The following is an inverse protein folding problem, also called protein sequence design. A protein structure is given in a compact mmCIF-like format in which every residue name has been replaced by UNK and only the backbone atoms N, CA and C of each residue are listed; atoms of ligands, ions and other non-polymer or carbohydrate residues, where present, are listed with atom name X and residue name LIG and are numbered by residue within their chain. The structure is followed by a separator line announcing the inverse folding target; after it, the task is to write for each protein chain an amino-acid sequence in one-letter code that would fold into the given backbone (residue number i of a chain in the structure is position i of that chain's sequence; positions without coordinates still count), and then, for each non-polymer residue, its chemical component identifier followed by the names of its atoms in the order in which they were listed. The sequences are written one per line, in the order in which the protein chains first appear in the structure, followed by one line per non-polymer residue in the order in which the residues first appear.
data_IF_355443093397
#
_entry.id   IF_355443093397
#
_cell.length_a   1.000
_cell.length_b   1.000
_cell.length_c   1.000
_cell.angle_alpha   90.00
_cell.angle_beta   90.00
_cell.angle_gamma   90.00
#
_symmetry.space_group_name_H-M   'P 1'
#
loop_
_entity.id
_entity.type
_entity.pdbx_description
1 polymer ?
#
# COMPACT_ATOMS: atom_id res chain seq x y z
N UNK A 1 -2.37 14.55 -8.15
CA UNK A 1 -2.08 13.94 -9.58
C UNK A 1 -1.30 12.96 -9.73
N UNK A 2 -1.18 11.96 -9.97
CA UNK A 2 -0.35 10.86 -10.19
C UNK A 2 -0.34 9.90 -11.07
N UNK A 3 0.81 9.37 -11.93
CA UNK A 3 0.49 8.52 -12.57
C UNK A 3 -0.17 7.30 -12.42
N UNK A 4 -0.80 6.65 -13.08
CA UNK A 4 -1.47 5.51 -12.98
C UNK A 4 -0.45 4.29 -13.13
N UNK A 5 -0.40 3.30 -12.03
CA UNK A 5 0.35 1.84 -13.09
C UNK A 5 -0.62 0.87 -12.59
N UNK A 6 -0.34 -0.13 -13.98
CA UNK A 6 -1.22 -1.01 -14.45
C UNK A 6 -0.42 -2.06 -14.52
N UNK A 7 -0.85 -3.48 -13.24
CA UNK A 7 -0.03 -4.40 -13.64
C UNK A 7 1.40 -4.40 -12.98
N UNK A 8 2.14 -3.22 -12.21
CA UNK A 8 3.24 -3.32 -11.97
C UNK A 8 3.65 -2.01 -12.84
N UNK A 9 3.34 -1.97 -13.79
CA UNK A 9 4.03 -0.55 -14.90
C UNK A 9 2.98 0.25 -15.23
N UNK A 10 3.80 1.60 -15.49
CA UNK A 10 3.01 2.67 -15.93
C UNK A 10 2.26 2.89 -16.98
N UNK A 11 0.89 3.21 -16.90
CA UNK A 11 -0.16 2.78 -17.57
C UNK A 11 0.03 4.19 -18.49
N UNK A 12 0.17 3.74 -19.90
CA UNK A 12 -0.18 4.90 -21.09
C UNK A 12 -1.58 4.69 -22.05
N UNK A 13 -1.76 5.95 -22.22
CA UNK A 13 -2.80 6.10 -23.31
C UNK A 13 -2.73 5.57 -24.69
N UNK A 14 -3.37 5.70 -25.64
CA UNK A 14 -3.21 4.85 -26.87
C UNK A 14 -2.67 6.12 -27.92
N UNK A 15 -2.43 6.70 -27.17
CA UNK A 15 -1.59 8.13 -28.11
C UNK A 15 -0.08 8.17 -27.69
N UNK A 16 0.13 7.36 -26.52
CA UNK A 16 0.99 7.42 -25.79
C UNK A 16 1.62 8.30 -24.55
N UNK A 17 0.28 8.82 -24.33
CA UNK A 17 0.86 10.10 -23.44
C UNK A 17 0.68 9.03 -22.08
N UNK A 18 1.33 9.36 -20.76
CA UNK A 18 1.11 9.00 -19.38
C UNK A 18 -0.23 8.77 -18.92
N UNK A 19 -1.06 7.78 -18.58
CA UNK A 19 -2.29 7.85 -17.51
C UNK A 19 -2.28 8.71 -16.34
N UNK A 20 -2.72 9.68 -15.80
CA UNK A 20 -2.89 10.28 -14.73
C UNK A 20 -4.20 10.05 -14.18
N UNK A 21 -3.70 9.76 -12.47
CA UNK A 21 -5.21 9.48 -11.73
C UNK A 21 -5.09 10.83 -10.63
N UNK A 22 -6.30 11.09 -10.35
CA UNK A 22 -6.31 11.91 -9.03
C UNK A 22 -7.84 11.51 -7.76
N UNK A 23 -7.71 12.02 -6.78
CA UNK A 23 -8.59 11.70 -5.91
C UNK A 23 -8.39 10.15 -5.42
N UNK A 24 -9.68 9.54 -4.89
CA UNK A 24 -9.34 8.36 -4.19
C UNK A 24 -8.54 7.13 -5.00
N UNK A 25 -8.40 7.31 -6.31
CA UNK A 25 -7.39 5.93 -7.38
C UNK A 25 -6.10 6.94 -6.43
N UNK A 26 -5.89 8.19 -6.49
CA UNK A 26 -4.43 8.53 -6.10
C UNK A 26 -4.05 7.92 -4.98
N UNK A 27 -4.92 8.11 -3.93
CA UNK A 27 -4.82 7.54 -2.81
C UNK A 27 -4.90 6.29 -2.37
N UNK A 28 -5.12 5.40 -3.48
CA UNK A 28 -5.57 3.67 -2.96
C UNK A 28 -4.05 3.52 -4.11
N UNK A 29 -3.91 4.00 -5.08
CA UNK A 29 -2.11 3.67 -6.13
C UNK A 29 -1.48 4.11 -4.74
N UNK A 30 -1.10 5.53 -4.02
CA UNK A 30 0.14 5.60 -3.06
C UNK A 30 0.14 4.50 -1.35
N UNK A 31 -1.39 4.18 -1.25
CA UNK A 31 -1.23 3.12 -0.33
C UNK A 31 -0.28 1.88 -0.56
N UNK A 32 -0.88 1.78 -1.62
CA UNK A 32 -0.76 0.09 -2.44
C UNK A 32 0.72 0.23 -2.84
N UNK A 33 1.05 1.15 -3.03
CA UNK A 33 2.88 1.46 -3.38
C UNK A 33 3.64 1.46 -2.05
N UNK A 34 3.16 2.18 -1.52
CA UNK A 34 3.73 2.05 0.31
C UNK A 34 3.41 1.09 0.99
N UNK A 35 2.65 -0.23 0.65
CA UNK A 35 2.92 -1.22 1.52
C UNK A 35 3.82 -2.12 0.86
N UNK A 36 3.84 -2.30 -0.29
CA UNK A 36 4.57 -2.96 -1.39
C UNK A 36 5.89 -2.53 -1.19
N UNK A 37 6.46 -1.77 -1.05
CA UNK A 37 7.59 -1.16 -0.93
C UNK A 37 8.22 -1.53 0.73
N UNK A 38 9.39 -2.24 0.61
CA UNK A 38 10.21 -2.42 1.74
C UNK A 38 10.95 -1.62 2.30
N UNK A 39 10.90 -1.01 3.36
CA UNK A 39 11.64 0.48 3.91
C UNK A 39 13.43 -0.34 3.71
N UNK A 40 13.95 0.72 3.32
CA UNK A 40 15.30 0.10 2.93
C UNK A 40 15.93 0.02 1.75
N UNK A 41 15.12 -0.75 1.11
CA UNK A 41 15.12 -1.01 -0.06
C UNK A 41 15.47 0.09 -1.44
N UNK A 42 14.89 1.16 -1.45
CA UNK A 42 14.60 2.05 -2.10
C UNK A 42 16.08 2.72 -1.82
N UNK A 43 16.96 3.18 -3.07
CA UNK A 43 18.27 3.48 -3.22
C UNK A 43 18.23 4.58 -2.65
N UNK A 44 17.13 5.95 -3.13
CA UNK A 44 17.37 6.85 -3.38
C UNK A 44 16.39 7.44 -1.86
N UNK A 45 15.70 7.05 -1.22
CA UNK A 45 15.17 7.32 -0.10
C UNK A 45 14.67 6.19 0.94
N UNK A 46 15.95 5.52 1.93
CA UNK A 46 15.32 4.27 2.26
C UNK A 46 14.68 4.45 3.59
N UNK A 47 14.29 5.68 3.62
CA UNK A 47 12.99 5.53 4.96
C UNK A 47 11.94 5.46 4.28
N UNK A 48 11.76 5.47 3.17
CA UNK A 48 10.11 5.02 2.24
C UNK A 48 9.64 3.62 2.31
N UNK A 49 8.74 3.50 2.77
CA UNK A 49 7.68 2.03 2.53
C UNK A 49 7.88 1.70 4.10
N UNK A 50 7.29 0.28 4.06
CA UNK A 50 6.72 0.04 5.45
C UNK A 50 7.92 -1.13 5.46
N UNK A 51 7.94 -1.26 7.12
CA UNK A 51 9.44 -2.20 7.85
C UNK A 51 8.69 -2.93 8.13
N UNK A 52 8.82 -3.93 7.37
CA UNK A 52 8.11 -5.62 7.66
C UNK A 52 9.34 -6.15 8.30
N UNK A 53 10.63 -5.99 9.14
CA UNK A 53 11.77 -6.69 9.17
C UNK A 53 11.45 -7.56 10.59
N UNK A 54 10.85 -7.01 11.57
CA UNK A 54 10.18 -7.74 12.79
C UNK A 54 9.31 -8.33 12.40
N UNK A 55 8.34 -8.27 11.62
CA UNK A 55 6.95 -8.92 11.97
C UNK A 55 6.86 -10.25 11.35
N UNK A 56 6.29 -11.23 12.13
CA UNK A 56 6.34 -12.27 11.77
C UNK A 56 4.73 -12.77 11.61
N UNK A 57 4.53 -13.58 10.73
CA UNK A 57 2.57 -14.27 10.53
C UNK A 57 2.15 -14.88 11.48
N UNK A 58 3.27 -15.62 12.51
CA UNK A 58 2.71 -16.41 13.66
C UNK A 58 2.44 -15.84 14.91
N UNK A 59 2.83 -14.43 14.82
CA UNK A 59 2.30 -13.62 16.05
C UNK A 59 1.01 -13.64 16.21
N UNK A 60 0.49 -13.52 17.20
CA UNK A 60 -1.20 -13.38 17.92
C UNK A 60 -1.20 -12.45 17.59
N UNK A 61 -0.59 -10.75 17.60
CA UNK A 61 -1.10 -9.46 17.34
C UNK A 61 -0.35 -9.38 15.86
N UNK A 62 -0.12 -10.46 15.07
CA UNK A 62 0.09 -9.99 13.07
C UNK A 62 -0.71 -8.86 12.97
N UNK A 63 -2.25 -8.91 12.83
CA UNK A 63 -2.81 -8.00 12.05
C UNK A 63 -2.79 -6.87 12.84
N UNK A 64 -3.14 -6.89 14.01
CA UNK A 64 -2.39 -5.06 14.70
C UNK A 64 -1.38 -4.71 14.71
N UNK A 65 -0.37 -5.15 14.20
CA UNK A 65 1.48 -5.25 13.87
C UNK A 65 1.38 -4.40 12.88
N UNK A 66 0.36 -5.35 11.24
CA UNK A 66 0.47 -5.07 10.16
C UNK A 66 -0.22 -3.85 9.80
N UNK A 67 -1.23 -3.46 10.63
CA UNK A 67 -2.45 -2.26 10.78
C UNK A 67 -1.34 -1.00 10.77
N UNK A 68 -0.61 -1.24 12.02
CA UNK A 68 0.55 -0.16 12.84
C UNK A 68 1.10 0.41 12.13
N UNK A 69 2.05 -0.72 11.02
CA UNK A 69 2.92 -0.87 10.23
C UNK A 69 2.79 0.13 9.12
N UNK A 70 1.53 -0.35 8.29
CA UNK A 70 1.13 0.29 7.38
C UNK A 70 0.49 1.73 7.58
N UNK A 71 -0.18 2.14 8.49
CA UNK A 71 -0.29 3.51 9.07
C UNK A 71 0.32 4.44 9.23
N UNK A 72 2.01 3.85 9.43
CA UNK A 72 2.91 4.60 10.15
C UNK A 72 3.47 5.03 8.08
N UNK A 73 3.67 4.05 7.59
CA UNK A 73 3.96 4.19 5.84
C UNK A 73 2.69 5.27 5.09
N UNK A 74 2.11 5.09 5.39
CA UNK A 74 0.98 6.02 4.76
C UNK A 74 0.57 7.51 5.74
N UNK A 75 1.84 7.82 6.98
CA UNK A 75 1.09 8.45 7.64
C UNK A 75 1.07 10.16 6.58
N UNK A 76 1.87 10.06 5.80
CA UNK A 76 2.29 11.45 4.81
C UNK A 76 1.24 11.53 3.60
N UNK A 77 0.54 11.00 3.51
CA UNK A 77 -0.52 10.69 2.15
C UNK A 77 -1.49 11.77 2.82
N UNK A 78 -1.78 12.97 2.53
CA UNK A 78 -2.41 14.14 2.70
C UNK A 78 -3.89 13.55 2.75
N UNK A 79 -4.74 13.62 3.73
CA UNK A 79 -6.28 13.44 3.44
C UNK A 79 -7.10 12.10 3.39
N UNK A 80 -5.66 11.15 3.96
CA UNK A 80 -5.81 9.75 3.86
C UNK A 80 -5.68 9.01 5.23
N UNK A 81 -7.10 7.68 5.25
CA UNK A 81 -6.86 7.25 6.56
C UNK A 81 -7.09 5.52 5.70
N UNK A 82 -6.28 5.31 6.43
CA UNK A 82 -5.84 3.34 6.21
C UNK A 82 -6.59 2.37 7.37
N UNK A 83 -6.60 1.30 7.05
CA UNK A 83 -7.23 0.59 7.81
C UNK A 83 -7.17 -1.02 8.14
N UNK A 84 -5.94 -2.02 8.32
CA UNK A 84 -5.67 -2.66 7.87
C UNK A 84 -7.09 -3.89 8.49
N UNK A 85 -8.00 -4.74 7.69
CA UNK A 85 -9.19 -5.12 8.11
C UNK A 85 -8.88 -6.76 8.35
N UNK A 86 -8.05 -7.03 7.02
CA UNK A 86 -7.89 -8.77 7.45
C UNK A 86 -6.23 -9.12 6.23
N UNK A 87 -5.67 -10.28 6.99
CA UNK A 87 -4.34 -10.85 6.10
C UNK A 87 -4.59 -11.91 6.73
N UNK A 88 -5.10 -13.20 5.84
CA UNK A 88 -5.15 -14.62 5.47
C UNK A 88 -3.83 -15.24 6.19
N UNK A 89 -3.24 -15.44 7.30
CA UNK A 89 -1.99 -16.37 6.65
C UNK A 89 -1.07 -17.03 5.29
N UNK A 90 -2.31 -17.64 4.91
CA UNK A 90 -2.57 -18.74 3.76
C UNK A 90 -1.67 -17.69 2.73
N UNK A 91 -2.90 -16.90 2.21
CA UNK A 91 -2.99 -15.92 0.89
C UNK A 91 -2.10 -14.57 1.15
N UNK A 92 -1.65 -14.29 2.61
CA UNK A 92 -0.48 -12.91 2.64
C UNK A 92 -1.71 -11.82 2.05
N UNK A 93 -2.69 -12.28 1.46
CA UNK A 93 -3.34 -10.61 0.98
C UNK A 93 -4.17 -10.20 1.67
N UNK A 94 -3.55 -9.07 2.26
CA UNK A 94 -3.82 -7.98 3.10
C UNK A 94 -5.52 -7.19 2.39
N UNK A 95 -6.64 -6.82 3.30
CA UNK A 95 -7.35 -6.06 2.51
C UNK A 95 -7.55 -4.90 3.17
N UNK A 96 -7.44 -3.78 3.11
CA UNK A 96 -6.89 -2.41 3.47
C UNK A 96 -8.08 -1.72 3.02
N UNK A 97 -8.98 -0.61 4.32
CA UNK A 97 -9.50 0.25 4.16
C UNK A 97 -9.39 1.62 3.80
N UNK A 98 -9.48 2.10 2.81
CA UNK A 98 -9.09 3.37 2.70
C UNK A 98 -10.19 4.64 2.55
N UNK A 99 -9.60 5.73 3.27
CA UNK A 99 -10.47 7.06 3.45
C UNK A 99 -10.15 8.15 2.82
N UNK A 100 -10.62 8.59 2.13
CA UNK A 100 -9.89 9.66 1.62
C UNK A 100 -11.14 10.79 1.11
N UNK A 101 -10.93 11.86 2.05
CA UNK A 101 -11.81 13.09 2.11
C UNK A 101 -13.25 12.51 2.99
N UNK A 102 -13.67 12.66 1.34
CA UNK A 102 -15.94 11.92 1.35
C UNK A 102 -15.40 10.53 0.89
N UNK A 103 -14.26 10.03 0.58
CA UNK A 103 -14.56 8.77 -0.36
C UNK A 103 -14.48 7.51 0.30
N UNK A 104 -14.42 6.77 0.44
CA UNK A 104 -14.10 5.52 1.07
C UNK A 104 -13.93 4.36 0.04
N UNK A 105 -13.18 3.40 -0.13
CA UNK A 105 -13.07 1.68 -0.94
C UNK A 105 -11.97 0.95 -0.34
N UNK A 106 -12.09 -0.55 -0.51
CA UNK A 106 -11.17 -1.10 -0.06
C UNK A 106 -10.18 -1.60 -1.25
N UNK A 107 -9.26 -1.93 -0.95
CA UNK A 107 -7.99 -2.67 -2.01
C UNK A 107 -7.54 -3.70 -1.37
N UNK A 108 -6.74 -4.80 -2.06
CA UNK A 108 -5.90 -6.22 -1.75
C UNK A 108 -4.77 -5.74 -2.73
N UNK A 109 -3.78 -6.10 -1.75
CA UNK A 109 -2.63 -6.20 -1.59
C UNK A 109 -1.65 -7.32 -1.11
N UNK A 110 -0.81 -8.25 -2.04
CA UNK A 110 -0.92 -9.06 -2.06
C UNK A 110 0.62 -8.84 -1.56
N UNK A 111 0.86 -9.48 -0.92
CA UNK A 111 2.39 -9.21 0.12
C UNK A 111 2.71 -10.97 0.80
N UNK A 112 2.64 -11.91 0.09
CA UNK A 112 3.09 -12.98 -0.35
C UNK A 112 4.43 -13.00 -0.63
N UNK A 113 5.06 -12.17 -1.67
CA UNK A 113 6.76 -11.68 -1.94
C UNK A 113 7.28 -11.09 -1.25
N UNK A 114 6.32 -10.99 0.32
CA UNK A 114 7.08 -9.93 1.23
C UNK A 114 7.40 -10.43 2.45
N UNK A 115 6.37 -11.48 3.04
CA UNK A 115 6.20 -11.47 4.34
C UNK A 115 6.20 -13.03 4.25
N UNK A 116 6.95 -13.58 4.97
CA UNK A 116 7.48 -15.29 4.93
C UNK A 116 6.71 -16.00 6.06
#
# INVERSE_FOLDING_TARGET
MDVRISDGDIAMTSSGCYEYITGIEEAVQRVRLSALTVRGDFIYDRGLGTDYGDLSTDDELFLQKLDMLIKEACADIAGTEVEVLSCPKRSRVAVIHIRFRDSETTTEVDLSGILQ
#
